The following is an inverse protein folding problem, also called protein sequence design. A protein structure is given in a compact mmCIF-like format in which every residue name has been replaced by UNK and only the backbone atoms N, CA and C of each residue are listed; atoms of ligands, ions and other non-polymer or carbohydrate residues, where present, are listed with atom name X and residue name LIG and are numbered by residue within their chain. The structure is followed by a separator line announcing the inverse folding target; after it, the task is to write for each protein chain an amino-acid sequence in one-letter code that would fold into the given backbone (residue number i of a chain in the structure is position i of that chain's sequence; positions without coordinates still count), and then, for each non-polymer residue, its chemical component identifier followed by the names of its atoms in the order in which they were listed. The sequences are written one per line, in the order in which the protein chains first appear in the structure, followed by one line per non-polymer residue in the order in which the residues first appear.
data_IF_617311694105
#
_entry.id   IF_617311694105
#
_cell.length_a   1.000
_cell.length_b   1.000
_cell.length_c   1.000
_cell.angle_alpha   90.00
_cell.angle_beta   90.00
_cell.angle_gamma   90.00
#
_symmetry.space_group_name_H-M   'P 1'
#
loop_
_entity.id
_entity.type
_entity.pdbx_description
1 polymer ?
#
# COMPACT_ATOMS: atom_id res chain seq x y z
N UNK A 1 4.37 -12.85 -13.52
CA UNK A 1 3.63 -12.40 -12.40
C UNK A 1 3.70 -11.29 -12.85
N UNK A 2 3.23 -10.18 -13.18
CA UNK A 2 3.85 -8.70 -13.52
C UNK A 2 4.82 -7.81 -12.20
N UNK A 3 5.50 -7.49 -12.41
CA UNK A 3 6.14 -6.58 -10.97
C UNK A 3 5.22 -5.71 -10.51
N UNK A 4 4.13 -5.55 -10.16
CA UNK A 4 3.07 -5.02 -8.88
C UNK A 4 3.88 -4.52 -7.71
N UNK A 5 4.09 -3.16 -7.77
CA UNK A 5 4.77 -2.37 -7.05
C UNK A 5 6.47 -2.65 -6.46
N UNK A 6 7.22 -1.74 -6.53
CA UNK A 6 8.68 -1.83 -6.47
C UNK A 6 8.75 -1.86 -5.19
N UNK A 7 9.76 -2.60 -4.62
CA UNK A 7 9.98 -2.27 -3.35
C UNK A 7 10.05 -1.70 -2.68
N UNK A 8 10.99 -0.02 -3.34
CA UNK A 8 10.09 0.95 -2.43
C UNK A 8 8.68 1.59 -1.96
N UNK A 9 7.86 1.06 -3.31
CA UNK A 9 6.18 1.39 -3.13
C UNK A 9 5.65 0.99 -1.62
N UNK A 10 6.40 -0.60 -1.57
CA UNK A 10 6.28 -1.44 -0.26
C UNK A 10 6.56 -0.73 1.00
N UNK A 11 7.96 -0.19 1.01
CA UNK A 11 8.60 0.25 1.84
C UNK A 11 8.03 1.71 2.69
N UNK A 12 7.73 2.23 1.40
CA UNK A 12 6.79 3.69 1.75
C UNK A 12 5.10 3.38 2.44
N UNK A 13 4.82 1.87 1.95
CA UNK A 13 3.63 1.53 2.77
C UNK A 13 3.62 1.64 4.12
N UNK A 14 4.78 0.23 4.37
CA UNK A 14 5.24 0.30 5.54
C UNK A 14 5.54 1.38 6.79
N UNK A 15 6.50 2.62 6.02
CA UNK A 15 6.83 3.53 6.98
C UNK A 15 5.02 4.65 7.26
N UNK A 16 4.02 4.41 6.22
CA UNK A 16 2.97 5.32 6.72
C UNK A 16 2.12 4.15 7.48
N UNK A 17 2.12 3.20 7.09
CA UNK A 17 1.00 2.60 8.45
C UNK A 17 1.52 2.54 10.33
N UNK A 18 3.12 2.52 10.10
CA UNK A 18 3.61 2.93 11.01
C UNK A 18 3.83 4.43 11.46
N UNK A 19 4.03 4.86 10.84
CA UNK A 19 3.49 6.56 11.18
C UNK A 19 1.65 7.03 11.79
N UNK A 20 1.30 6.38 11.00
CA UNK A 20 -0.57 6.44 11.09
C UNK A 20 -1.64 5.34 11.31
N UNK A 21 -0.91 4.81 12.52
CA UNK A 21 -2.06 2.88 12.63
C UNK A 21 -2.89 3.19 12.98
N UNK A 22 -3.42 4.45 13.13
CA UNK A 22 -5.09 4.42 12.81
C UNK A 22 -5.86 4.54 11.12
N UNK A 23 -4.74 4.46 10.43
CA UNK A 23 -5.57 4.28 8.87
C UNK A 23 -5.76 2.59 8.94
N UNK A 24 -6.85 2.16 8.51
CA UNK A 24 -7.26 1.17 8.13
C UNK A 24 -6.87 0.40 6.38
N UNK A 25 -6.47 -0.50 6.77
CA UNK A 25 -5.89 -1.76 4.76
C UNK A 25 -6.68 -0.36 3.74
N UNK A 26 -7.90 -0.74 4.04
CA UNK A 26 -8.58 0.22 2.94
C UNK A 26 -8.17 1.56 2.89
N UNK A 27 -7.95 2.14 3.81
CA UNK A 27 -7.70 3.40 3.42
C UNK A 27 -6.12 3.71 2.84
N UNK A 28 -5.20 2.79 3.06
CA UNK A 28 -3.97 2.34 3.23
C UNK A 28 -4.08 2.24 1.82
N UNK A 29 -5.05 1.13 1.07
CA UNK A 29 -4.57 1.03 -0.55
C UNK A 29 -5.66 1.69 -1.63
N UNK A 30 -6.44 2.94 -0.57
CA UNK A 30 -6.87 4.21 -1.19
C UNK A 30 -6.13 5.14 -1.46
N UNK A 31 -4.70 5.53 -0.54
CA UNK A 31 -3.39 5.87 -0.62
C UNK A 31 -2.40 5.78 -1.16
N UNK A 32 -2.38 4.36 -1.01
CA UNK A 32 -1.27 3.46 -2.19
C UNK A 32 -1.64 3.94 -3.66
N UNK A 33 -2.29 3.75 -4.01
CA UNK A 33 -2.92 4.35 -5.46
C UNK A 33 -2.84 5.59 -5.50
N UNK A 34 -2.91 6.61 -5.39
CA UNK A 34 -3.21 7.92 -5.49
C UNK A 34 -1.46 8.34 -5.09
N UNK A 35 -0.85 8.11 -4.41
CA UNK A 35 0.72 8.09 -3.83
C UNK A 35 1.48 7.57 -4.97
N UNK A 36 1.36 5.94 -5.24
CA UNK A 36 2.16 5.52 -6.41
C UNK A 36 1.73 5.57 -7.90
N UNK A 37 0.61 6.48 -7.97
CA UNK A 37 -0.23 6.36 -9.18
C UNK A 37 -1.00 4.84 -9.69
N UNK A 38 -1.14 4.18 -9.14
CA UNK A 38 -1.35 2.37 -9.60
C UNK A 38 -2.64 2.79 -10.04
N UNK A 39 -2.85 1.88 -11.51
CA UNK A 39 -3.97 1.51 -11.84
C UNK A 39 -4.71 1.05 -11.15
N UNK A 40 -4.64 -0.20 -10.11
CA UNK A 40 -5.90 -0.38 -9.40
C UNK A 40 -5.33 -0.12 -7.67
N UNK A 41 -6.32 0.17 -7.07
CA UNK A 41 -5.85 -0.19 -5.40
C UNK A 41 -5.18 -1.43 -5.12
N UNK A 42 -4.03 -1.32 -4.38
CA UNK A 42 -3.74 -2.59 -3.86
C UNK A 42 -5.18 -3.31 -2.82
N UNK A 43 -5.37 -4.73 -3.45
CA UNK A 43 -5.98 -5.54 -2.30
C UNK A 43 -5.53 -6.08 -1.25
N UNK A 44 -6.86 -5.77 -0.21
CA UNK A 44 -6.63 -5.82 0.82
C UNK A 44 -5.94 -7.21 1.43
N UNK A 45 -5.18 -8.15 0.98
CA UNK A 45 -4.69 -9.37 0.82
C UNK A 45 -3.20 -8.96 0.74
N UNK A 46 -2.96 -8.08 -0.21
CA UNK A 46 -1.55 -7.62 -0.56
C UNK A 46 -1.41 -6.87 0.37
N UNK A 47 -2.15 -5.40 1.06
CA UNK A 47 -2.01 -4.81 2.30
C UNK A 47 -1.16 -5.85 2.95
N UNK A 48 -2.21 -6.70 3.22
CA UNK A 48 -1.41 -7.82 4.83
C UNK A 48 -0.95 -9.01 4.52
N UNK A 49 -0.49 -8.50 3.28
CA UNK A 49 0.84 -9.41 2.84
C UNK A 49 2.15 -8.86 3.35
N UNK A 50 1.74 -7.27 2.67
CA UNK A 50 3.11 -6.59 3.08
C UNK A 50 3.28 -5.78 4.69
N UNK A 51 2.06 -5.79 5.59
CA UNK A 51 1.82 -5.27 6.85
C UNK A 51 2.33 -6.30 7.91
#
# INVERSE_FOLDING_TARGET
MGKWMAIDNKRELIRKHAATPAMTQAQLAKWAKKEFRLRDPPARNTISDIL
#
